data_IF_596772143734
#
_entry.id   IF_596772143734
#
_cell.length_a   1.000
_cell.length_b   1.000
_cell.length_c   1.000
_cell.angle_alpha   90.00
_cell.angle_beta   90.00
_cell.angle_gamma   90.00
#
_symmetry.space_group_name_H-M   'P 1'
#
loop_
_entity.id
_entity.type
_entity.pdbx_description
1 polymer ?
#
# COMPACT_ATOMS: atom_id res chain seq x y z
N UNK A 1 13.17 47.86 0.15
CA UNK A 1 12.65 48.42 0.96
C UNK A 1 11.01 48.39 -0.19
N UNK A 2 10.39 48.02 0.28
CA UNK A 2 9.43 48.11 1.94
C UNK A 2 8.32 47.03 1.97
N UNK A 3 8.29 45.72 2.75
CA UNK A 3 7.56 45.65 4.05
C UNK A 3 6.05 45.70 4.22
N UNK A 4 5.22 44.68 4.12
CA UNK A 4 3.57 45.27 4.71
C UNK A 4 3.49 43.77 5.40
N UNK A 5 3.90 43.95 6.65
CA UNK A 5 3.05 42.77 7.27
C UNK A 5 1.72 43.73 8.00
N UNK A 6 0.38 42.72 7.91
CA UNK A 6 -0.54 43.06 8.72
C UNK A 6 -1.49 41.78 9.95
N UNK A 7 -0.56 42.17 10.92
CA UNK A 7 -1.73 41.31 11.82
C UNK A 7 -2.84 41.72 12.02
N UNK A 8 -4.12 40.71 12.36
CA UNK A 8 -5.34 41.39 12.49
C UNK A 8 -5.44 40.79 14.24
N UNK A 9 -5.46 41.24 14.94
CA UNK A 9 -5.75 40.74 16.46
C UNK A 9 -6.96 41.83 16.96
N UNK A 10 -8.25 41.39 17.30
CA UNK A 10 -8.84 41.46 18.13
C UNK A 10 -9.64 41.03 19.21
N UNK A 11 -9.43 41.14 20.18
CA UNK A 11 -9.73 40.71 21.84
C UNK A 11 -10.93 41.61 22.23
N UNK A 12 -12.28 41.06 22.14
CA UNK A 12 -12.96 41.44 23.60
C UNK A 12 -13.64 40.19 24.51
N UNK A 13 -13.44 40.21 25.57
CA UNK A 13 -14.03 39.41 26.84
C UNK A 13 -15.41 40.35 26.85
N UNK A 14 -16.32 39.46 27.36
CA UNK A 14 -16.87 39.40 28.98
C UNK A 14 -17.45 38.55 29.22
N UNK A 15 -17.64 37.92 30.55
CA UNK A 15 -18.12 37.61 32.04
C UNK A 15 -19.83 37.50 31.50
N UNK A 16 -19.99 36.44 32.57
CA UNK A 16 -21.45 36.05 32.34
C UNK A 16 -22.09 34.80 33.38
N UNK A 17 -21.43 34.83 34.59
CA UNK A 17 -21.58 33.89 35.20
C UNK A 17 -23.14 33.62 35.48
N UNK A 18 -23.84 32.76 35.10
CA UNK A 18 -25.20 32.61 36.00
C UNK A 18 -25.20 30.89 36.53
N UNK A 19 -25.28 31.15 37.76
CA UNK A 19 -25.42 29.92 38.99
C UNK A 19 -26.78 29.92 38.99
N UNK A 20 -27.17 28.67 38.37
CA UNK A 20 -28.75 27.72 38.74
C UNK A 20 -28.82 27.70 40.24
N UNK A 21 -29.53 28.39 41.40
CA UNK A 21 -29.86 27.93 42.68
C UNK A 21 -31.26 27.58 42.66
N UNK A 22 -31.70 26.28 42.77
CA UNK A 22 -32.97 25.70 43.08
C UNK A 22 -33.28 24.79 43.51
N UNK A 23 -33.36 25.05 44.66
CA UNK A 23 -34.29 23.36 45.89
C UNK A 23 -33.76 22.13 45.60
N UNK A 24 -32.77 21.86 46.63
CA UNK A 24 -33.08 20.75 47.59
C UNK A 24 -34.17 20.28 48.28
N UNK A 25 -34.83 20.13 48.45
CA UNK A 25 -35.83 19.01 49.11
C UNK A 25 -35.51 17.91 49.79
N UNK A 26 -35.28 18.22 51.02
CA UNK A 26 -34.84 16.72 51.87
C UNK A 26 -36.04 15.48 51.64
N UNK A 27 -35.42 14.36 51.16
CA UNK A 27 -35.77 12.41 51.66
C UNK A 27 -34.96 11.94 51.79
N UNK A 28 -34.81 11.73 52.83
CA UNK A 28 -34.19 10.56 53.34
C UNK A 28 -34.46 8.67 52.64
N UNK A 29 -33.66 8.25 52.08
CA UNK A 29 -34.24 6.86 51.48
C UNK A 29 -33.00 6.59 51.36
N UNK A 30 -33.14 5.33 52.71
CA UNK A 30 -32.15 3.98 53.03
C UNK A 30 -31.60 2.89 51.96
N UNK A 31 -30.81 2.58 51.61
CA UNK A 31 -29.79 2.49 50.81
C UNK A 31 -30.14 0.97 50.71
N UNK A 32 -31.09 0.33 49.51
CA UNK A 32 -31.20 -1.06 49.21
C UNK A 32 -29.79 -1.88 49.10
N UNK A 33 -30.10 -2.93 49.83
CA UNK A 33 -29.08 -3.76 49.68
C UNK A 33 -28.31 -4.47 48.23
N UNK A 34 -27.23 -4.58 47.30
CA UNK A 34 -27.45 -4.51 46.23
C UNK A 34 -27.64 -6.31 45.72
N UNK A 35 -28.07 -6.24 44.56
CA UNK A 35 -27.93 -7.39 44.00
C UNK A 35 -26.74 -7.87 43.22
N UNK A 36 -25.78 -8.85 42.76
CA UNK A 36 -25.05 -8.97 42.64
C UNK A 36 -25.19 -9.13 40.80
N UNK A 37 -24.20 -8.32 40.63
CA UNK A 37 -23.72 -8.00 39.31
C UNK A 37 -23.22 -9.07 38.53
N UNK A 38 -23.69 -10.23 37.87
CA UNK A 38 -22.85 -11.20 37.27
C UNK A 38 -22.36 -10.40 36.00
N UNK A 39 -20.63 -10.39 36.18
CA UNK A 39 -19.64 -10.00 35.11
C UNK A 39 -20.20 -10.83 33.91
N UNK A 40 -20.37 -10.31 32.76
CA UNK A 40 -20.72 -11.10 31.76
C UNK A 40 -18.97 -11.24 31.16
N UNK A 41 -18.73 -12.44 30.94
CA UNK A 41 -17.05 -12.34 30.30
C UNK A 41 -16.96 -12.12 29.01
N UNK A 42 -16.96 -10.73 29.12
CA UNK A 42 -16.38 -10.54 27.19
C UNK A 42 -15.69 -11.18 26.50
N UNK A 43 -16.20 -12.61 26.05
CA UNK A 43 -15.25 -13.30 24.85
C UNK A 43 -14.39 -12.23 24.02
N UNK A 44 -13.20 -12.94 23.93
CA UNK A 44 -12.23 -12.23 23.01
C UNK A 44 -12.32 -12.46 21.97
N UNK A 45 -12.81 -11.02 21.33
CA UNK A 45 -13.18 -10.74 19.93
C UNK A 45 -12.24 -11.09 18.96
N UNK A 46 -12.26 -12.48 18.03
CA UNK A 46 -10.74 -12.94 17.56
C UNK A 46 -11.34 -11.78 16.44
N UNK A 47 -10.62 -10.76 16.22
CA UNK A 47 -10.48 -9.75 14.76
C UNK A 47 -10.66 -10.86 13.67
N UNK A 48 -11.16 -10.85 12.30
CA UNK A 48 -11.17 -11.17 10.93
C UNK A 48 -10.00 -11.30 10.61
N UNK A 49 -9.65 -12.25 10.47
CA UNK A 49 -7.71 -12.03 9.81
C UNK A 49 -7.41 -11.39 9.03
N UNK A 50 -6.23 -10.70 8.75
CA UNK A 50 -5.73 -10.02 7.99
C UNK A 50 -5.54 -10.96 6.66
N UNK A 51 -5.72 -9.63 5.54
CA UNK A 51 -5.74 -10.28 3.98
C UNK A 51 -4.62 -10.21 3.49
N UNK A 52 -3.55 -9.62 4.51
CA UNK A 52 -2.20 -9.74 4.06
C UNK A 52 -1.00 -10.50 4.95
N UNK A 53 -0.57 -11.07 4.36
CA UNK A 53 0.44 -12.15 5.57
C UNK A 53 1.69 -11.69 4.97
N UNK A 54 2.67 -11.09 5.87
CA UNK A 54 4.34 -10.84 5.41
C UNK A 54 5.15 -12.22 5.41
N UNK A 55 6.08 -12.45 4.83
CA UNK A 55 7.06 -13.26 4.48
C UNK A 55 8.49 -12.43 4.24
N UNK A 56 9.18 -13.72 4.77
CA UNK A 56 11.10 -13.03 4.88
C UNK A 56 11.63 -13.34 3.92
N UNK A 57 10.93 -14.32 2.86
CA UNK A 57 11.32 -14.16 1.60
C UNK A 57 10.13 -14.51 -0.15
N UNK A 58 10.69 -13.81 -0.97
CA UNK A 58 9.82 -14.49 -1.93
C UNK A 58 9.56 -16.01 -2.14
N UNK A 59 10.55 -16.94 -1.98
CA UNK A 59 10.22 -18.51 -1.73
C UNK A 59 9.18 -18.51 -1.05
N UNK A 60 8.96 -18.47 0.17
CA UNK A 60 8.26 -18.77 1.66
C UNK A 60 6.73 -18.16 0.64
N UNK A 61 6.68 -17.28 0.64
CA UNK A 61 5.78 -16.78 -0.22
C UNK A 61 4.73 -17.12 -1.20
N UNK A 62 5.97 -17.69 -2.19
CA UNK A 62 5.34 -18.81 -3.93
C UNK A 62 5.15 -19.97 -2.97
N UNK A 63 5.74 -20.70 -2.14
CA UNK A 63 5.44 -22.16 -1.61
C UNK A 63 3.88 -21.65 -0.96
N UNK A 64 4.00 -20.44 0.10
CA UNK A 64 2.78 -20.65 0.71
C UNK A 64 1.30 -20.57 -0.41
N UNK A 65 1.30 -19.80 -1.66
CA UNK A 65 0.57 -19.68 -2.28
C UNK A 65 0.76 -20.96 -3.68
N UNK A 66 1.22 -21.49 -3.55
CA UNK A 66 1.50 -22.78 -4.57
C UNK A 66 2.18 -22.54 -6.10
N UNK A 67 2.75 -21.61 -6.35
CA UNK A 67 2.97 -20.82 -7.62
C UNK A 67 4.28 -20.73 -7.66
N UNK A 68 4.46 -20.69 -9.13
CA UNK A 68 6.12 -20.44 -10.05
C UNK A 68 6.43 -19.03 -10.15
N UNK A 69 6.53 -18.35 -9.39
CA UNK A 69 6.49 -17.00 -9.97
C UNK A 69 7.18 -16.41 -10.76
N UNK A 70 6.56 -15.65 -12.02
CA UNK A 70 8.11 -14.99 -12.40
C UNK A 70 8.25 -13.86 -11.99
N UNK A 71 9.58 -13.34 -11.73
CA UNK A 71 9.81 -11.71 -11.18
C UNK A 71 10.81 -11.06 -12.16
N UNK A 72 10.62 -10.05 -11.86
CA UNK A 72 11.92 -9.04 -12.74
C UNK A 72 13.33 -9.21 -12.13
N UNK A 73 14.01 -9.80 -13.12
CA UNK A 73 15.15 -9.88 -13.43
C UNK A 73 16.18 -8.29 -12.52
N UNK A 74 15.42 -7.16 -13.83
CA UNK A 74 15.93 -5.87 -13.68
C UNK A 74 15.18 -5.13 -13.42
N UNK A 75 15.74 -4.01 -11.89
CA UNK A 75 15.13 -2.79 -11.59
C UNK A 75 15.81 -1.29 -12.13
N UNK A 76 15.12 -0.32 -11.80
CA UNK A 76 15.90 0.54 -11.88
C UNK A 76 17.01 0.64 -10.79
N UNK A 77 18.64 1.16 -10.71
CA UNK A 77 19.33 1.21 -10.34
C UNK A 77 19.03 1.62 -8.75
N UNK A 78 19.25 1.13 -7.28
CA UNK A 78 19.23 1.65 -6.19
C UNK A 78 17.67 1.34 -5.61
N UNK A 79 16.83 0.34 -6.32
CA UNK A 79 15.81 -0.53 -5.41
C UNK A 79 15.90 -1.55 -4.92
N UNK A 80 16.06 -1.78 -3.79
CA UNK A 80 16.01 -2.90 -3.06
C UNK A 80 14.68 -3.97 -2.50
N UNK A 81 14.50 -4.94 -2.28
CA UNK A 81 13.33 -5.60 -1.48
C UNK A 81 13.07 -4.65 -0.08
N UNK A 82 11.36 -4.16 -0.16
CA UNK A 82 11.67 -3.64 1.12
C UNK A 82 10.62 -4.27 2.01
N UNK A 83 9.88 -5.49 1.27
CA UNK A 83 8.74 -6.26 1.72
C UNK A 83 8.19 -7.57 1.11
N UNK A 84 7.75 -8.43 1.38
CA UNK A 84 7.33 -9.48 0.66
C UNK A 84 5.89 -9.79 1.12
N UNK A 85 4.89 -9.74 0.78
CA UNK A 85 3.91 -10.44 1.27
C UNK A 85 2.71 -11.10 0.18
N UNK A 86 1.70 -11.73 0.77
CA UNK A 86 0.75 -12.12 0.31
C UNK A 86 -0.65 -11.32 0.31
N UNK A 87 -1.79 -11.37 -0.64
CA UNK A 87 -2.82 -10.74 -0.42
C UNK A 87 -3.96 -11.56 -0.62
N UNK A 88 -4.47 -12.31 0.32
CA UNK A 88 -5.80 -13.02 0.20
C UNK A 88 -5.07 -14.88 -0.38
N UNK A 89 -3.91 -14.84 -0.29
CA UNK A 89 -3.59 -15.95 -0.39
C UNK A 89 -3.51 -15.91 -2.31
N UNK A 90 -3.64 -14.92 -2.55
CA UNK A 90 -4.10 -15.17 -4.18
C UNK A 90 -2.71 -14.25 -5.30
N UNK A 91 -2.47 -13.36 -4.93
CA UNK A 91 -1.51 -12.72 -5.07
C UNK A 91 -0.50 -12.67 -4.14
N UNK A 92 0.56 -12.63 -4.86
CA UNK A 92 2.35 -12.31 -4.24
C UNK A 92 2.34 -11.09 -4.42
N UNK A 93 3.09 -9.71 -3.25
CA UNK A 93 3.14 -9.09 -3.15
C UNK A 93 4.83 -8.62 -2.97
N UNK A 94 5.73 -8.49 -4.29
CA UNK A 94 6.92 -7.83 -3.43
C UNK A 94 6.87 -5.81 -3.73
N UNK A 95 7.43 -5.46 -2.20
CA UNK A 95 7.75 -4.01 -2.56
C UNK A 95 9.14 -3.79 -2.46
N UNK A 96 9.72 -2.51 -3.76
CA UNK A 96 11.16 -2.38 -3.53
C UNK A 96 11.17 -1.30 -3.16
N UNK A 97 11.94 -0.44 -2.58
CA UNK A 97 12.39 0.49 -2.11
C UNK A 97 13.70 1.45 -2.78
N UNK A 98 13.35 2.28 -3.11
CA UNK A 98 14.82 3.20 -3.33
C UNK A 98 15.22 3.42 -2.38
N UNK A 99 16.36 3.11 -2.32
CA UNK A 99 17.87 3.72 -1.34
C UNK A 99 18.43 4.63 -1.43
N UNK A 100 18.86 5.12 -0.99
CA UNK A 100 19.88 6.41 -1.01
C UNK A 100 21.38 5.84 -0.99
N UNK A 101 21.99 6.57 -2.15
CA UNK A 101 23.34 6.11 -1.91
C UNK A 101 23.97 7.14 -1.97
N UNK A 102 25.00 7.28 -2.07
CA UNK A 102 26.09 8.23 -1.51
C UNK A 102 26.37 9.50 -2.30
N UNK A 103 26.08 9.49 -3.85
CA UNK A 103 25.69 10.28 -4.61
C UNK A 103 24.31 11.19 -4.66
N UNK A 104 24.40 12.32 -3.71
CA UNK A 104 22.43 12.73 -3.92
C UNK A 104 22.06 13.43 -5.23
N UNK A 105 22.77 13.49 -6.24
CA UNK A 105 22.62 13.92 -7.12
C UNK A 105 21.34 12.55 -8.01
N UNK A 106 21.89 11.64 -7.71
CA UNK A 106 20.96 10.47 -8.04
C UNK A 106 19.56 9.99 -7.11
N UNK A 107 19.81 9.94 -5.79
CA UNK A 107 18.79 10.43 -4.82
C UNK A 107 17.21 10.93 -5.28
N UNK A 108 17.01 11.21 -6.21
CA UNK A 108 15.83 11.56 -6.34
C UNK A 108 14.51 10.72 -6.36
N UNK A 109 14.97 9.50 -6.17
CA UNK A 109 13.72 8.48 -6.00
C UNK A 109 14.01 8.27 -4.56
N UNK A 110 14.67 8.81 -3.49
CA UNK A 110 14.63 8.16 -2.39
C UNK A 110 12.85 8.03 -1.51
N UNK A 111 12.88 6.84 -0.90
CA UNK A 111 11.94 6.66 -0.48
C UNK A 111 10.65 6.36 -1.54
N UNK A 112 10.81 6.36 -2.61
CA UNK A 112 9.72 5.48 -3.77
C UNK A 112 9.87 4.64 -3.74
N UNK A 113 8.66 3.84 -4.12
CA UNK A 113 8.38 2.06 -4.36
C UNK A 113 8.24 2.08 -5.57
N UNK A 114 8.47 1.10 -6.11
CA UNK A 114 8.11 -0.37 -7.16
C UNK A 114 7.17 -1.32 -6.06
N UNK A 115 5.33 -1.71 -6.86
CA UNK A 115 5.66 -2.35 -6.47
C UNK A 115 5.00 -3.45 -7.83
N UNK A 116 5.73 -4.51 -7.42
CA UNK A 116 5.53 -5.97 -7.93
C UNK A 116 4.66 -6.85 -7.64
N UNK A 117 3.18 -7.51 -8.22
CA UNK A 117 2.74 -7.99 -8.19
C UNK A 117 2.68 -9.14 -9.43
N UNK A 118 1.78 -10.83 -8.46
CA UNK A 118 1.95 -11.94 -9.49
C UNK A 118 0.75 -12.53 -8.78
N UNK A 119 -0.15 -13.07 -9.72
CA UNK A 119 -1.12 -14.01 -8.87
C UNK A 119 -1.61 -14.79 -10.06
N UNK A 120 -2.69 -15.77 -9.68
CA UNK A 120 -3.52 -16.60 -10.42
C UNK A 120 -4.92 -16.52 -10.44
N UNK A 121 -5.41 -15.54 -9.44
CA UNK A 121 -6.23 -14.98 -9.73
C UNK A 121 -6.82 -14.19 -10.99
N UNK A 122 -7.87 -14.17 -11.70
CA UNK A 122 -8.92 -12.97 -12.99
C UNK A 122 -8.58 -12.21 -12.68
N UNK A 123 -8.45 -10.53 -13.53
CA UNK A 123 -8.19 -9.63 -13.61
C UNK A 123 -7.38 -8.50 -13.23
N UNK A 124 -7.23 -7.36 -13.31
CA UNK A 124 -6.14 -6.46 -12.64
C UNK A 124 -5.70 -6.91 -11.21
N UNK A 125 -4.79 -6.93 -10.99
CA UNK A 125 -4.27 -7.52 -9.18
C UNK A 125 -3.17 -6.34 -8.84
N UNK A 126 -3.16 -4.89 -9.36
CA UNK A 126 -2.38 -3.47 -8.93
C UNK A 126 -3.25 -3.47 -7.92
N UNK A 127 -4.18 -3.34 -7.41
CA UNK A 127 -4.82 -2.89 -6.63
C UNK A 127 -4.09 -1.26 -6.92
N UNK A 128 -4.00 -0.46 -8.06
CA UNK A 128 -4.12 0.66 -8.10
C UNK A 128 -5.53 1.26 -9.28
N UNK A 129 -6.05 2.04 -8.33
CA UNK A 129 -7.50 2.41 -8.95
C UNK A 129 -7.22 3.64 -9.41
N UNK A 130 -6.04 4.17 -9.86
CA UNK A 130 -6.17 5.89 -10.73
C UNK A 130 -6.42 5.96 -11.47
N UNK A 131 -6.96 7.05 -12.49
CA UNK A 131 -7.13 7.32 -13.50
C UNK A 131 -5.96 7.75 -14.55
N UNK A 132 -5.63 6.99 -15.21
CA UNK A 132 -4.86 7.91 -16.25
C UNK A 132 -4.96 8.14 -17.70
N UNK A 133 -4.29 9.33 -17.98
CA UNK A 133 -4.21 10.07 -18.85
C UNK A 133 -4.32 9.35 -19.97
N UNK A 134 -3.30 7.92 -20.42
CA UNK A 134 -2.79 7.09 -20.66
C UNK A 134 -3.26 5.82 -20.79
N UNK A 135 -3.68 4.77 -21.47
CA UNK A 135 -3.51 3.75 -21.57
C UNK A 135 -3.25 3.10 -22.89
N UNK A 136 -2.30 2.46 -23.42
CA UNK A 136 -2.11 1.46 -24.22
C UNK A 136 -1.04 0.24 -24.33
N UNK A 137 -2.14 -0.78 -25.72
CA UNK A 137 -1.77 -1.58 -25.17
C UNK A 137 -0.47 -2.24 -26.33
N UNK A 138 0.57 -3.07 -25.82
CA UNK A 138 1.40 -3.14 -27.17
C UNK A 138 1.69 -4.55 -27.09
N UNK A 139 2.34 -5.43 -28.10
CA UNK A 139 3.10 -6.56 -28.23
C UNK A 139 4.48 -6.11 -27.01
N UNK A 140 5.34 -7.12 -25.95
CA UNK A 140 6.38 -7.17 -25.54
C UNK A 140 6.97 -8.62 -25.55
N UNK A 141 8.07 -8.65 -26.67
CA UNK A 141 8.52 -10.44 -26.41
C UNK A 141 7.30 -11.31 -26.64
N UNK A 142 6.34 -10.80 -27.75
CA UNK A 142 4.82 -11.72 -27.55
C UNK A 142 4.65 -11.48 -26.87
N UNK A 143 4.21 -11.59 -25.30
CA UNK A 143 3.21 -10.89 -24.42
C UNK A 143 2.42 -9.50 -24.55
N UNK A 144 0.84 -9.57 -24.76
CA UNK A 144 0.51 -8.28 -24.71
C UNK A 144 0.56 -8.16 -23.42
N UNK A 145 1.07 -6.73 -24.07
CA UNK A 145 0.97 -5.90 -22.21
C UNK A 145 0.19 -4.49 -22.30
N UNK A 146 -0.45 -3.99 -21.10
CA UNK A 146 -1.39 -3.04 -20.77
C UNK A 146 -0.25 -2.21 -19.99
N UNK A 147 -0.43 -0.80 -20.73
CA UNK A 147 0.65 0.54 -19.77
C UNK A 147 -0.14 1.29 -19.63
N UNK A 148 -0.42 1.91 -18.05
CA UNK A 148 -1.00 3.27 -18.01
C UNK A 148 -0.04 4.19 -17.29
N UNK A 149 -0.41 5.80 -18.12
CA UNK A 149 0.36 6.30 -17.61
C UNK A 149 0.55 7.90 -18.16
N UNK A 150 1.12 8.58 -18.80
CA UNK A 150 0.78 10.04 -19.07
C UNK A 150 2.16 10.68 -19.79
N UNK A 151 2.33 11.20 -20.74
CA UNK A 151 3.30 12.32 -20.93
C UNK A 151 4.64 10.67 -20.99
N UNK A 152 4.38 9.95 -21.86
CA UNK A 152 5.61 9.46 -22.11
C UNK A 152 6.07 8.49 -21.07
N UNK A 153 5.05 8.45 -19.69
CA UNK A 153 6.01 8.07 -18.70
C UNK A 153 4.89 6.87 -18.13
N UNK A 154 5.08 6.12 -17.45
CA UNK A 154 4.30 4.74 -17.38
C UNK A 154 4.52 4.58 -15.70
N UNK A 155 3.28 4.78 -15.07
CA UNK A 155 3.18 4.29 -13.99
C UNK A 155 2.71 2.77 -13.65
N UNK A 156 2.16 1.96 -14.37
CA UNK A 156 1.64 0.89 -14.46
C UNK A 156 1.86 0.18 -15.58
N UNK A 157 2.14 -0.80 -15.41
CA UNK A 157 2.07 -2.20 -16.80
C UNK A 157 1.48 -3.51 -15.94
N UNK A 158 0.73 -3.72 -16.82
CA UNK A 158 0.04 -5.19 -16.40
C UNK A 158 0.33 -6.24 -17.77
N UNK A 159 0.13 -7.58 -17.24
CA UNK A 159 -0.08 -8.55 -18.55
C UNK A 159 -0.24 -9.86 -17.78
N UNK A 160 -0.31 -10.61 -18.77
CA UNK A 160 -0.75 -12.14 -19.03
C UNK A 160 0.51 -12.87 -19.15
N UNK A 161 1.14 -14.00 -18.25
CA UNK A 161 1.95 -14.59 -18.72
C UNK A 161 1.87 -16.34 -18.23
N UNK A 162 2.18 -17.34 -19.30
CA UNK A 162 1.55 -18.57 -18.31
C UNK A 162 0.60 -18.80 -17.25
N UNK A 163 -0.56 -18.35 -17.73
CA UNK A 163 -1.67 -18.25 -16.91
C UNK A 163 -1.46 -17.35 -15.98
N UNK A 164 -0.53 -16.88 -15.08
CA UNK A 164 -0.57 -15.77 -14.35
C UNK A 164 -0.81 -14.36 -14.74
N UNK A 165 -1.25 -13.77 -13.91
CA UNK A 165 -1.48 -12.43 -14.33
C UNK A 165 -0.41 -11.70 -13.43
N UNK A 166 -0.09 -10.50 -14.04
CA UNK A 166 1.17 -9.69 -13.71
C UNK A 166 0.49 -7.88 -13.53
N UNK A 167 1.18 -7.41 -12.05
CA UNK A 167 1.41 -6.06 -12.37
C UNK A 167 2.50 -5.37 -11.80
N UNK A 168 3.08 -4.25 -12.54
CA UNK A 168 4.43 -3.35 -11.80
C UNK A 168 3.92 -1.91 -11.60
N UNK A 169 4.16 -1.32 -10.58
CA UNK A 169 3.71 0.00 -10.22
C UNK A 169 5.11 0.72 -9.89
N UNK A 170 4.91 1.73 -10.37
CA UNK A 170 6.12 2.57 -10.23
C UNK A 170 5.34 4.15 -9.57
N UNK A 171 5.71 4.48 -8.11
CA UNK A 171 5.37 5.54 -8.09
C UNK A 171 6.33 6.79 -8.04
N UNK A 172 7.29 6.71 -8.62
CA UNK A 172 8.13 7.71 -9.79
C UNK A 172 8.25 6.57 -10.90
N UNK A 173 7.79 7.05 -11.71
CA UNK A 173 6.93 6.22 -13.18
C UNK A 173 8.74 6.46 -13.95
N UNK A 174 8.54 5.73 -15.11
CA UNK A 174 9.81 5.17 -15.78
C UNK A 174 9.20 5.28 -17.69
N UNK A 175 10.52 5.90 -18.53
CA UNK A 175 9.48 5.80 -19.81
C UNK A 175 8.93 4.60 -20.16
N UNK A 176 8.65 4.52 -21.24
CA UNK A 176 8.22 2.98 -22.12
C UNK A 176 9.33 2.02 -22.62
N UNK A 177 10.49 2.59 -22.82
CA UNK A 177 11.58 1.38 -22.89
C UNK A 177 12.27 0.78 -21.91
N UNK A 178 12.25 1.22 -20.44
CA UNK A 178 12.91 1.11 -19.64
C UNK A 178 11.37 -0.05 -19.02
N UNK A 179 10.60 -0.07 -18.67
CA UNK A 179 9.66 -0.75 -18.86
C UNK A 179 9.25 -1.78 -19.52
N UNK A 180 9.59 -1.79 -20.68
CA UNK A 180 9.44 -2.98 -21.42
C UNK A 180 10.67 -3.73 -21.03
N UNK A 181 11.82 -3.44 -20.71
CA UNK A 181 13.50 -4.43 -20.63
C UNK A 181 12.94 -4.99 -19.66
N UNK A 182 11.87 -4.44 -18.25
CA UNK A 182 11.71 -4.81 -16.83
C UNK A 182 10.77 -5.87 -17.16
N UNK A 183 9.91 -6.13 -18.18
CA UNK A 183 9.00 -6.92 -18.17
C UNK A 183 9.52 -8.09 -19.62
N UNK A 184 10.15 -7.76 -20.19
CA UNK A 184 11.08 -8.64 -21.37
C UNK A 184 11.88 -9.35 -20.30
N UNK A 185 12.51 -8.86 -18.96
CA UNK A 185 13.44 -9.64 -18.04
C UNK A 185 12.95 -10.17 -17.20
N UNK A 186 10.98 -10.52 -16.97
CA UNK A 186 10.28 -11.19 -15.86
C UNK A 186 9.99 -12.69 -16.25
N UNK A 187 10.98 -13.19 -15.98
CA UNK A 187 11.48 -14.86 -15.89
C UNK A 187 11.13 -15.98 -14.13
N UNK A 188 10.76 -16.86 -15.06
CA UNK A 188 10.64 -17.58 -14.06
C UNK A 188 11.80 -18.06 -12.80
N UNK A 189 11.40 -18.19 -11.43
CA UNK A 189 13.01 -18.52 -10.80
C UNK A 189 12.87 -20.12 -11.08
N UNK A 190 14.44 -20.17 -11.92
CA UNK A 190 14.83 -21.48 -12.24
C UNK A 190 14.90 -21.67 -10.76
N UNK A 191 14.33 -23.07 -10.34
CA UNK A 191 14.78 -23.77 -9.12
C UNK A 191 15.88 -24.49 -9.84
N UNK A 192 17.02 -24.27 -9.32
CA UNK A 192 18.15 -25.23 -9.28
C UNK A 192 17.88 -26.47 -8.25
N UNK A 193 17.57 -27.39 -8.74
CA UNK A 193 17.34 -28.56 -8.65
C UNK A 193 19.17 -29.37 -8.56
N UNK A 194 19.19 -29.22 -7.94
CA UNK A 194 20.24 -30.08 -7.59
C UNK A 194 20.31 -31.62 -7.05
#
# INVERSE_FOLDING_TARGET
>A
MVKKFVLMAVACACVGSYTVAGAQGTFDVKPDPAKPVVAEQAAPMVGMPSPIHEFATINEAAKYMNIMPHLPKVLPVGYNIESVSTINKDVLQVVYVYQAGEDATRNQAAGKRIVYRVGTTKGDISGDYNNYKVTATEKVNGTKVTFKGGNYMVYLATWVKDGQNHSIYFERPVNRDMAKAIITNTVSKKTHMQ
#
